data_IF_201457303762
#
_entry.id   IF_201457303762
#
_cell.length_a   1.000
_cell.length_b   1.000
_cell.length_c   1.000
_cell.angle_alpha   90.00
_cell.angle_beta   90.00
_cell.angle_gamma   90.00
#
_symmetry.space_group_name_H-M   'P 1'
#
loop_
_entity.id
_entity.type
_entity.pdbx_description
1 polymer ?
#
# COMPACT_ATOMS: atom_id res chain seq x y z
N UNK A 1 20.96 -21.11 -14.22
CA UNK A 1 20.34 -19.76 -14.76
C UNK A 1 18.81 -20.52 -15.77
N UNK A 2 17.78 -20.90 -14.53
CA UNK A 2 16.44 -20.78 -15.24
C UNK A 2 16.08 -19.68 -15.96
N UNK A 3 16.01 -20.42 -17.33
CA UNK A 3 14.96 -19.58 -18.18
C UNK A 3 13.43 -19.50 -18.19
N UNK A 4 13.06 -18.78 -17.38
CA UNK A 4 11.46 -18.35 -17.08
C UNK A 4 11.34 -17.91 -18.63
N UNK A 5 10.67 -18.63 -18.90
CA UNK A 5 10.01 -18.15 -20.20
C UNK A 5 8.62 -17.57 -19.77
N UNK A 6 8.54 -16.07 -19.37
CA UNK A 6 7.78 -15.46 -18.73
C UNK A 6 6.83 -15.29 -20.06
N UNK A 7 6.11 -15.91 -20.44
CA UNK A 7 4.88 -15.07 -21.31
C UNK A 7 3.54 -14.34 -20.58
N UNK A 8 3.56 -13.26 -21.42
CA UNK A 8 2.60 -12.18 -20.64
C UNK A 8 1.20 -13.01 -20.20
N UNK A 9 1.08 -14.44 -20.51
CA UNK A 9 0.04 -15.01 -20.37
C UNK A 9 0.02 -16.14 -19.65
N UNK A 10 0.34 -16.00 -17.96
CA UNK A 10 0.00 -16.97 -17.14
C UNK A 10 -0.99 -17.07 -16.62
N UNK A 11 -2.31 -17.64 -17.29
CA UNK A 11 -3.65 -17.69 -16.27
C UNK A 11 -3.74 -17.73 -14.96
N UNK A 12 -2.69 -18.11 -14.05
CA UNK A 12 -2.77 -18.06 -12.75
C UNK A 12 -2.50 -17.24 -11.88
N UNK A 13 -1.54 -16.11 -12.75
CA UNK A 13 -1.06 -14.88 -11.77
C UNK A 13 -2.36 -14.17 -11.64
N UNK A 14 -2.47 -13.34 -10.18
CA UNK A 14 -3.69 -12.78 -10.06
C UNK A 14 -2.66 -11.26 -9.05
N UNK A 15 -3.39 -10.01 -9.03
CA UNK A 15 -3.33 -8.92 -8.15
C UNK A 15 -4.42 -8.62 -7.38
N UNK A 16 -4.11 -8.47 -6.30
CA UNK A 16 -5.11 -7.70 -5.36
C UNK A 16 -4.16 -6.67 -4.82
N UNK A 17 -4.82 -5.17 -4.81
CA UNK A 17 -4.99 -3.87 -4.65
C UNK A 17 -5.36 -3.80 -3.41
N UNK A 18 -4.58 -2.98 -2.49
CA UNK A 18 -5.29 -2.77 -1.18
C UNK A 18 -5.60 -1.46 -0.88
N UNK A 19 -7.08 -0.89 -1.23
CA UNK A 19 -7.71 0.65 -1.43
C UNK A 19 -8.31 0.65 -0.52
N UNK A 20 -8.38 0.12 1.36
CA UNK A 20 -9.20 0.35 2.11
C UNK A 20 -9.25 1.58 2.77
N UNK A 21 -7.94 2.18 3.12
CA UNK A 21 -7.48 2.88 4.28
C UNK A 21 -7.78 4.43 3.71
N UNK A 22 -7.93 4.62 5.20
CA UNK A 22 -8.86 6.48 4.95
C UNK A 22 -7.80 7.40 4.66
N UNK A 23 -6.70 7.15 4.96
CA UNK A 23 -5.09 8.22 4.58
C UNK A 23 -5.13 10.14 4.88
N UNK A 24 -5.34 9.45 6.18
CA UNK A 24 -5.84 11.11 6.84
C UNK A 24 -4.80 11.91 6.54
N UNK A 25 -3.25 10.85 6.65
CA UNK A 25 -1.98 12.37 7.20
C UNK A 25 -1.21 12.92 6.12
N UNK A 26 -2.42 13.15 4.85
CA UNK A 26 -2.49 13.98 3.54
C UNK A 26 -3.22 15.13 3.76
N UNK A 27 -4.03 15.02 4.83
CA UNK A 27 -5.04 16.43 5.04
C UNK A 27 -4.24 17.67 5.07
N UNK A 28 -5.15 18.74 3.92
CA UNK A 28 -6.24 18.75 3.96
C UNK A 28 -6.42 17.97 2.25
N UNK A 29 -5.26 17.29 1.47
CA UNK A 29 -5.70 16.89 0.27
C UNK A 29 -6.80 15.61 0.44
N UNK A 30 -6.49 14.89 1.34
CA UNK A 30 -7.08 13.63 1.72
C UNK A 30 -7.86 14.32 2.49
N UNK A 31 -9.44 13.36 2.12
CA UNK A 31 -10.40 13.76 3.30
C UNK A 31 -10.94 12.20 3.51
N UNK A 32 -11.53 12.43 5.09
CA UNK A 32 -12.57 10.77 4.85
C UNK A 32 -13.57 10.39 3.69
N UNK A 33 -14.34 11.16 2.79
CA UNK A 33 -14.75 10.86 1.92
C UNK A 33 -14.08 10.92 0.46
N UNK A 34 -13.22 11.12 0.55
CA UNK A 34 -12.00 11.04 -0.42
C UNK A 34 -10.29 10.95 -0.30
N UNK A 35 -10.43 9.19 0.20
CA UNK A 35 -8.67 9.10 0.64
C UNK A 35 -8.00 9.61 -0.48
N UNK A 36 -6.56 9.49 -0.09
CA UNK A 36 -5.52 9.55 -0.61
C UNK A 36 -5.03 8.55 -2.33
N UNK A 37 -5.72 7.60 -2.15
CA UNK A 37 -5.54 6.50 -3.04
C UNK A 37 -6.61 7.20 -4.01
N UNK A 38 -7.62 7.63 -4.20
CA UNK A 38 -8.66 8.06 -5.39
C UNK A 38 -8.32 9.30 -5.84
N UNK A 39 -7.01 10.04 -5.06
CA UNK A 39 -6.55 11.67 -5.84
C UNK A 39 -5.28 11.51 -6.81
N UNK A 40 -5.64 12.29 -7.73
CA UNK A 40 -4.43 12.94 -8.86
C UNK A 40 -3.54 13.54 -8.15
N UNK A 41 -2.74 13.29 -6.92
CA UNK A 41 -2.08 13.86 -6.23
C UNK A 41 -1.04 15.13 -6.90
N UNK A 42 -0.58 14.15 -7.62
CA UNK A 42 0.44 14.74 -8.76
C UNK A 42 0.08 15.65 -9.92
N UNK A 43 -1.09 15.97 -10.56
CA UNK A 43 -1.79 16.26 -11.65
C UNK A 43 -1.14 15.29 -12.99
N UNK A 44 -0.73 14.22 -12.97
CA UNK A 44 -0.61 13.33 -14.04
C UNK A 44 -1.89 13.00 -14.97
N UNK A 45 -2.81 13.20 -14.54
CA UNK A 45 -3.96 13.08 -14.80
C UNK A 45 -5.21 11.79 -14.21
N UNK A 46 -3.88 10.96 -13.78
CA UNK A 46 -4.62 9.35 -12.99
C UNK A 46 -4.21 9.96 -11.43
N UNK A 47 -5.53 9.06 -10.53
CA UNK A 47 -5.32 9.04 -9.46
C UNK A 47 -4.20 7.65 -9.12
N UNK A 48 -3.92 7.76 -7.54
CA UNK A 48 -2.82 6.59 -7.29
C UNK A 48 -3.53 5.19 -7.48
N UNK A 49 -4.67 4.79 -7.41
CA UNK A 49 -5.66 3.47 -7.23
C UNK A 49 -5.12 3.36 -8.82
N UNK A 50 -5.30 4.27 -10.29
CA UNK A 50 -5.54 4.36 -11.28
C UNK A 50 -4.53 3.92 -12.21
N UNK A 51 -3.39 4.86 -11.76
CA UNK A 51 -1.90 4.30 -11.47
C UNK A 51 -1.21 2.83 -11.44
N UNK A 52 -1.59 2.47 -9.62
CA UNK A 52 -1.75 1.13 -9.59
C UNK A 52 -2.64 -0.08 -10.00
N UNK A 53 -3.15 0.35 -10.78
CA UNK A 53 -4.15 -0.70 -11.98
C UNK A 53 -3.47 -0.85 -13.01
N UNK A 54 -3.34 0.25 -13.59
CA UNK A 54 -2.31 0.62 -14.86
C UNK A 54 -1.02 -0.38 -14.84
N UNK A 55 -0.45 -0.07 -13.92
CA UNK A 55 0.89 -0.93 -13.29
C UNK A 55 0.86 -2.26 -13.68
N UNK A 56 0.25 -2.41 -13.00
CA UNK A 56 -0.19 -3.93 -12.81
C UNK A 56 -1.02 -4.97 -13.58
N UNK A 57 -1.60 -4.01 -14.68
CA UNK A 57 -2.45 -4.20 -15.47
C UNK A 57 -1.58 -4.75 -16.99
N UNK A 58 -0.27 -4.35 -16.85
CA UNK A 58 1.17 -4.56 -17.90
C UNK A 58 1.55 -6.10 -17.40
N UNK A 59 1.75 -6.77 -16.07
CA UNK A 59 2.25 -7.65 -15.35
C UNK A 59 1.33 -9.14 -15.49
N UNK A 60 0.11 -8.82 -14.67
CA UNK A 60 -0.87 -9.96 -14.73
C UNK A 60 -2.05 -9.45 -15.91
N UNK A 61 -3.00 -10.40 -16.40
CA UNK A 61 -3.78 -10.16 -17.18
C UNK A 61 -5.09 -9.30 -15.95
N UNK A 62 -6.09 -8.34 -17.24
CA UNK A 62 -6.26 -7.22 -16.26
C UNK A 62 -7.76 -7.89 -15.21
N UNK A 63 -8.36 -8.81 -16.21
CA UNK A 63 -9.16 -9.44 -15.55
C UNK A 63 -9.36 -10.57 -14.55
N UNK A 64 -7.74 -10.50 -14.01
CA UNK A 64 -7.06 -11.07 -12.71
C UNK A 64 -6.69 -10.07 -11.80
N UNK A 65 -7.32 -8.90 -11.75
CA UNK A 65 -7.03 -7.59 -10.57
C UNK A 65 -8.30 -7.50 -9.59
N UNK A 66 -7.81 -8.10 -8.94
CA UNK A 66 -8.87 -7.65 -7.62
C UNK A 66 -9.20 -6.03 -6.76
N UNK A 67 -9.63 -5.38 -6.24
CA UNK A 67 -9.66 -4.35 -5.20
C UNK A 67 -10.24 -4.32 -4.04
N UNK A 68 -9.59 -4.33 -3.25
CA UNK A 68 -10.33 -4.41 -1.49
C UNK A 68 -10.29 -3.01 -0.91
N UNK A 69 -11.70 -2.84 -0.86
CA UNK A 69 -11.84 -1.03 -0.06
C UNK A 69 -12.96 -1.53 0.73
N UNK A 70 -13.29 -0.41 1.29
CA UNK A 70 -14.17 -0.31 1.97
C UNK A 70 -15.40 -0.11 1.26
N UNK A 71 -16.51 -0.50 1.80
CA UNK A 71 -18.49 -0.78 1.47
C UNK A 71 -18.61 0.69 0.64
N UNK A 72 -17.84 2.21 1.56
CA UNK A 72 -18.11 3.69 1.20
C UNK A 72 -17.71 4.07 0.18
N UNK A 73 -16.19 3.27 0.12
CA UNK A 73 -15.42 3.72 -1.21
C UNK A 73 -15.61 2.72 -2.45
N UNK A 74 -16.88 2.15 -2.52
CA UNK A 74 -16.81 1.02 -3.67
C UNK A 74 -17.78 1.97 -5.15
N UNK A 75 -18.28 3.39 -5.17
CA UNK A 75 -18.59 4.10 -6.25
C UNK A 75 -17.09 4.89 -6.68
N UNK A 76 -16.53 4.95 -6.04
CA UNK A 76 -15.18 5.36 -6.13
C UNK A 76 -14.45 4.78 -6.94
N UNK A 77 -14.17 3.72 -6.53
CA UNK A 77 -13.53 2.44 -7.15
C UNK A 77 -14.48 2.30 -8.89
N UNK A 78 -15.54 1.78 -8.63
CA UNK A 78 -16.44 1.77 -10.25
C UNK A 78 -16.05 2.71 -10.84
N UNK A 79 -16.27 4.34 -10.66
CA UNK A 79 -16.04 5.36 -11.28
C UNK A 79 -14.81 5.22 -11.44
N UNK A 80 -13.44 5.47 -11.04
CA UNK A 80 -12.17 5.47 -11.55
C UNK A 80 -11.58 3.90 -12.21
N UNK A 81 -12.36 3.05 -12.17
CA UNK A 81 -11.99 1.69 -12.48
C UNK A 81 -13.09 1.19 -13.15
N UNK A 82 -13.96 1.68 -14.44
CA UNK A 82 -14.87 0.63 -14.61
C UNK A 82 -14.91 -0.34 -15.72
N UNK A 83 -13.53 -0.85 -15.57
CA UNK A 83 -12.95 -1.84 -16.03
C UNK A 83 -12.99 -3.28 -15.05
N UNK A 84 -13.13 -2.62 -14.01
CA UNK A 84 -13.26 -3.86 -12.87
C UNK A 84 -14.72 -4.15 -12.74
N UNK A 85 -15.07 -5.74 -13.16
CA UNK A 85 -16.41 -5.64 -12.94
C UNK A 85 -16.81 -5.96 -11.52
N UNK A 86 -17.97 -5.38 -10.58
CA UNK A 86 -18.60 -5.74 -9.27
C UNK A 86 -17.95 -6.82 -8.27
N UNK A 87 -17.48 -8.50 -9.61
CA UNK A 87 -17.17 -9.32 -8.45
C UNK A 87 -16.34 -9.45 -8.17
N UNK A 88 -14.86 -8.48 -8.98
CA UNK A 88 -13.91 -8.46 -8.02
C UNK A 88 -13.67 -7.09 -7.83
N UNK A 89 -14.42 -6.37 -7.22
CA UNK A 89 -14.46 -5.29 -6.17
C UNK A 89 -14.47 -6.07 -4.98
N UNK A 90 -13.87 -5.92 -4.02
CA UNK A 90 -14.13 -6.45 -2.35
C UNK A 90 -14.88 -5.82 -1.49
N UNK A 91 -15.69 -5.06 -1.01
CA UNK A 91 -16.38 -4.55 -0.10
C UNK A 91 -15.92 -4.28 1.11
N UNK A 92 -15.15 -4.73 2.17
CA UNK A 92 -15.20 -4.81 3.03
C UNK A 92 -16.23 -3.78 4.01
N UNK A 93 -17.09 -4.28 4.89
CA UNK A 93 -18.40 -3.71 5.81
C UNK A 93 -17.53 -2.77 7.03
N UNK A 94 -16.16 -3.15 7.39
CA UNK A 94 -15.20 -2.28 8.88
C UNK A 94 -13.86 -2.47 7.96
N UNK A 95 -13.17 -1.76 8.10
CA UNK A 95 -11.67 -1.73 8.56
C UNK A 95 -11.16 -2.47 9.62
N UNK A 96 -10.46 -4.10 8.84
CA UNK A 96 -9.80 -4.66 9.94
C UNK A 96 -8.25 -4.73 9.51
N UNK A 97 -7.59 -3.83 8.93
CA UNK A 97 -6.19 -4.09 8.83
C UNK A 97 -5.72 -5.06 7.76
N UNK A 98 -4.69 -5.07 7.10
CA UNK A 98 -4.39 -6.06 5.67
C UNK A 98 -4.62 -7.86 5.97
N UNK A 99 -4.14 -7.99 6.93
CA UNK A 99 -4.37 -9.60 7.00
C UNK A 99 -5.87 -10.39 6.66
N UNK A 100 -7.22 -9.62 7.20
CA UNK A 100 -8.46 -9.64 6.96
C UNK A 100 -8.81 -9.46 5.44
N UNK A 101 -8.55 -8.36 4.61
CA UNK A 101 -8.75 -8.46 3.59
C UNK A 101 -8.31 -9.02 2.37
N UNK A 102 -6.52 -9.38 3.05
CA UNK A 102 -5.96 -10.53 2.02
C UNK A 102 -6.47 -11.75 1.64
N UNK A 103 -6.98 -12.02 3.29
CA UNK A 103 -7.41 -13.31 2.96
C UNK A 103 -8.75 -13.81 2.76
N UNK A 104 -9.94 -12.77 2.73
CA UNK A 104 -11.01 -12.95 1.64
C UNK A 104 -10.81 -12.72 0.12
N UNK A 105 -9.73 -11.68 -0.23
CA UNK A 105 -9.30 -12.05 -1.41
C UNK A 105 -8.80 -13.55 -2.04
N UNK A 106 -8.15 -14.03 -1.05
CA UNK A 106 -7.57 -15.60 -1.09
C UNK A 106 -8.20 -16.45 -1.42
N UNK A 107 -9.10 -16.06 -0.69
CA UNK A 107 -10.42 -17.03 -0.46
C UNK A 107 -11.00 -17.37 -1.64
N UNK A 108 -11.71 -15.77 -1.95
CA UNK A 108 -12.15 -16.00 -3.77
C UNK A 108 -11.77 -16.48 -4.71
N UNK A 109 -10.20 -15.86 -4.71
CA UNK A 109 -9.69 -16.41 -5.58
C UNK A 109 -8.79 -17.67 -5.81
N UNK A 110 -9.04 -18.45 -4.67
CA UNK A 110 -8.86 -19.79 -4.71
C UNK A 110 -9.62 -20.61 -5.10
N UNK A 111 -10.67 -20.58 -4.89
CA UNK A 111 -12.08 -20.87 -4.71
C UNK A 111 -12.46 -20.87 -6.79
N UNK A 112 -12.06 -19.76 -7.68
CA UNK A 112 -12.22 -20.05 -9.12
C UNK A 112 -11.22 -20.66 -9.54
N UNK A 113 -9.65 -20.39 -8.95
CA UNK A 113 -8.26 -21.06 -9.38
C UNK A 113 -7.76 -21.13 -8.31
N UNK A 114 -7.97 -22.66 -7.78
CA UNK A 114 -6.98 -23.48 -6.48
C UNK A 114 -5.18 -23.31 -7.46
N UNK A 115 -5.15 -22.84 -8.38
CA UNK A 115 -3.17 -23.19 -8.80
C UNK A 115 -2.93 -21.75 -8.80
N UNK A 116 -3.68 -21.01 -8.67
CA UNK A 116 -3.43 -19.42 -8.14
C UNK A 116 -2.14 -18.79 -7.65
N UNK A 117 -1.67 -17.98 -8.07
CA UNK A 117 -0.57 -16.85 -7.08
C UNK A 117 -1.03 -15.79 -7.14
N UNK A 118 -0.92 -15.01 -6.11
CA UNK A 118 -1.13 -13.56 -6.26
C UNK A 118 -0.07 -12.82 -5.57
N UNK A 119 0.16 -11.45 -6.08
CA UNK A 119 0.47 -10.64 -5.58
C UNK A 119 -0.37 -9.28 -4.79
N UNK A 120 0.10 -9.21 -3.85
CA UNK A 120 -1.08 -7.95 -3.06
C UNK A 120 -0.19 -6.86 -2.86
N UNK A 121 -1.08 -5.47 -3.25
CA UNK A 121 0.04 -4.67 -3.42
C UNK A 121 -1.16 -3.18 -2.53
N UNK A 122 -0.30 -2.17 -1.85
CA UNK A 122 -0.62 -1.32 -1.83
C UNK A 122 -1.27 -0.34 -2.77
N UNK A 123 -2.27 0.54 -3.08
CA UNK A 123 -2.94 1.24 -3.79
C UNK A 123 -2.01 2.84 -4.13
N UNK A 124 -1.04 2.72 -3.23
CA UNK A 124 -0.50 4.63 -2.91
C UNK A 124 0.81 4.97 -2.69
N UNK A 125 1.16 3.92 -3.69
CA UNK A 125 2.96 3.72 -3.22
C UNK A 125 3.68 4.52 -5.13
N UNK A 126 4.60 4.65 -4.85
CA UNK A 126 5.19 5.40 -5.91
C UNK A 126 6.45 3.94 -6.47
N UNK A 127 6.38 3.79 -7.72
CA UNK A 127 7.34 3.12 -8.36
C UNK A 127 8.07 3.84 -9.58
N UNK A 128 9.16 3.89 -9.32
CA UNK A 128 9.74 4.86 -10.45
C UNK A 128 10.55 3.97 -11.26
N UNK A 129 11.08 2.92 -11.42
CA UNK A 129 11.55 2.08 -12.68
C UNK A 129 10.54 0.67 -13.17
N UNK A 130 9.05 1.14 -13.38
CA UNK A 130 8.31 0.14 -13.78
C UNK A 130 8.82 -1.34 -14.24
N UNK A 131 9.58 -1.58 -15.48
CA UNK A 131 10.03 -2.48 -15.99
C UNK A 131 11.06 -3.15 -15.23
N UNK A 132 11.74 -2.87 -14.49
CA UNK A 132 12.67 -3.53 -13.15
C UNK A 132 11.71 -3.64 -11.79
N UNK A 133 10.31 -3.18 -11.66
CA UNK A 133 9.88 -3.83 -11.23
C UNK A 133 8.49 -4.74 -11.86
N UNK A 134 8.46 -4.83 -12.92
CA UNK A 134 7.82 -5.90 -13.50
C UNK A 134 8.43 -6.90 -13.82
N UNK A 135 9.68 -6.95 -13.65
CA UNK A 135 10.89 -8.57 -13.88
C UNK A 135 11.05 -9.02 -12.20
N UNK A 136 10.84 -7.61 -11.30
CA UNK A 136 10.77 -8.71 -10.00
C UNK A 136 9.57 -9.25 -9.59
N UNK A 137 8.43 -8.95 -9.96
CA UNK A 137 7.28 -9.38 -9.33
C UNK A 137 6.92 -10.42 -10.42
N UNK A 138 7.25 -10.44 -11.48
CA UNK A 138 7.32 -11.78 -12.47
C UNK A 138 8.02 -13.12 -11.91
N UNK A 139 9.39 -12.74 -11.73
CA UNK A 139 10.52 -13.75 -10.89
C UNK A 139 9.97 -14.26 -9.44
N UNK A 140 9.07 -12.95 -8.59
CA UNK A 140 8.30 -13.31 -7.68
C UNK A 140 7.27 -14.12 -7.41
N UNK A 141 6.63 -14.07 -8.07
CA UNK A 141 5.35 -15.29 -9.00
C UNK A 141 5.66 -16.43 -9.56
N UNK A 142 6.64 -16.46 -10.23
CA UNK A 142 7.79 -17.59 -10.20
C UNK A 142 8.32 -18.77 -9.49
N UNK A 143 8.97 -18.33 -8.06
CA UNK A 143 9.08 -18.33 -6.85
C UNK A 143 8.42 -18.86 -6.74
N UNK A 144 6.93 -18.21 -5.97
CA UNK A 144 5.79 -18.77 -5.17
C UNK A 144 4.80 -19.72 -5.56
N UNK A 145 4.89 -20.08 -6.81
CA UNK A 145 4.34 -20.83 -7.46
C UNK A 145 5.16 -21.92 -7.42
N UNK A 146 6.06 -22.35 -7.54
CA UNK A 146 7.36 -23.66 -7.10
C UNK A 146 7.56 -24.19 -5.48
N UNK A 147 7.37 -22.59 -4.99
CA UNK A 147 7.47 -22.54 -3.40
C UNK A 147 6.32 -22.02 -2.35
N UNK A 148 5.83 -23.36 -1.27
CA UNK A 148 4.65 -22.72 -0.98
C UNK A 148 6.01 -21.94 0.67
N UNK A 149 5.74 -20.13 0.04
CA UNK A 149 6.35 -19.38 1.11
C UNK A 149 5.49 -18.36 0.83
N UNK A 150 5.96 -17.45 1.92
CA UNK A 150 5.63 -15.71 1.86
C UNK A 150 6.32 -15.42 1.25
N UNK A 151 6.72 -14.34 0.29
CA UNK A 151 7.32 -13.62 0.19
C UNK A 151 6.77 -12.11 -0.16
N UNK A 152 7.77 -11.22 0.65
CA UNK A 152 7.78 -9.79 0.37
C UNK A 152 8.69 -9.16 -0.74
N UNK A 153 8.50 -8.16 -1.05
CA UNK A 153 9.69 -7.34 -1.83
C UNK A 153 10.26 -6.31 -0.94
N UNK A 154 11.22 -6.13 -1.01
CA UNK A 154 12.42 -5.32 0.10
C UNK A 154 13.16 -4.39 -0.60
N UNK A 155 13.08 -3.31 -0.31
CA UNK A 155 14.47 -2.28 -0.84
C UNK A 155 15.39 -1.93 0.18
N UNK A 156 16.75 -1.46 -0.54
CA UNK A 156 17.44 -0.77 0.33
C UNK A 156 17.52 0.66 0.78
N UNK A 157 16.86 0.23 2.04
CA UNK A 157 17.07 1.90 2.82
C UNK A 157 18.42 3.06 2.30
N UNK A 158 17.68 4.16 2.49
CA UNK A 158 18.27 5.28 1.27
C UNK A 158 18.77 6.92 2.84
N UNK A 159 17.92 6.51 3.94
CA UNK A 159 17.57 6.95 4.95
C UNK A 159 17.37 6.30 6.26
N UNK A 160 17.79 6.39 7.86
CA UNK A 160 17.04 6.39 8.73
C UNK A 160 15.08 7.03 8.78
N UNK A 161 14.27 5.95 8.34
CA UNK A 161 13.01 5.82 8.31
C UNK A 161 12.56 5.31 9.08
N UNK A 162 12.11 5.96 10.67
CA UNK A 162 11.32 5.57 11.56
C UNK A 162 9.47 5.54 11.09
N UNK A 163 9.22 5.72 10.50
CA UNK A 163 7.67 5.57 9.65
C UNK A 163 7.85 4.30 8.83
N UNK A 164 8.78 3.17 8.06
CA UNK A 164 8.92 2.15 7.92
C UNK A 164 9.33 0.99 8.82
N UNK A 165 8.52 -0.27 8.15
CA UNK A 165 8.65 -1.43 8.61
C UNK A 165 9.99 -1.97 8.17
N UNK A 166 11.22 -2.66 8.68
CA UNK A 166 12.68 -3.01 8.45
C UNK A 166 12.29 -4.72 8.66
N UNK A 167 13.30 -5.42 7.52
CA UNK A 167 13.72 -6.38 7.41
C UNK A 167 14.69 -6.99 7.64
N UNK A 168 15.38 -7.73 8.65
CA UNK A 168 16.50 -7.99 8.53
C UNK A 168 16.57 -9.73 7.53
N UNK A 169 17.36 -9.18 7.25
CA UNK A 169 17.91 -10.36 6.02
C UNK A 169 18.35 -11.64 6.51
N UNK A 170 18.07 -12.60 6.51
CA UNK A 170 19.16 -13.97 6.27
C UNK A 170 19.85 -14.56 5.78
N UNK A 171 19.49 -16.00 5.63
CA UNK A 171 20.03 -16.79 4.86
C UNK A 171 19.37 -16.89 3.57
N UNK A 172 20.23 -16.74 2.00
CA UNK A 172 20.00 -16.91 0.88
C UNK A 172 19.12 -18.48 0.56
N UNK A 173 18.00 -18.14 0.14
CA UNK A 173 17.52 -19.40 -0.60
C UNK A 173 17.40 -19.36 -1.43
N UNK A 174 17.39 -18.05 -2.89
CA UNK A 174 17.68 -18.68 -3.90
C UNK A 174 18.02 -16.96 -4.57
N UNK A 175 18.61 -16.90 -5.17
CA UNK A 175 19.78 -15.89 -6.12
C UNK A 175 19.20 -14.33 -5.38
N UNK A 176 18.54 -13.62 -5.50
CA UNK A 176 18.09 -12.19 -4.76
C UNK A 176 16.54 -12.54 -3.56
N UNK A 177 16.50 -13.88 -3.24
CA UNK A 177 15.54 -13.94 -2.30
C UNK A 177 16.74 -14.96 -1.24
N UNK A 178 15.97 -14.59 0.37
CA UNK A 178 16.42 -14.28 1.71
C UNK A 178 15.48 -14.91 2.74
N UNK A 179 16.43 -15.90 3.49
CA UNK A 179 14.89 -15.88 4.47
C UNK A 179 15.06 -14.67 5.37
N UNK A 180 13.20 -14.13 5.92
CA UNK A 180 13.28 -13.37 7.29
C UNK A 180 13.71 -14.00 8.13
N UNK A 181 14.86 -13.21 8.67
CA UNK A 181 15.49 -13.23 9.92
C UNK A 181 14.64 -12.73 11.19
N UNK A 182 14.33 -11.43 10.59
CA UNK A 182 13.52 -10.37 11.98
C UNK A 182 12.68 -9.71 11.29
N UNK A 183 11.61 -8.89 11.83
CA UNK A 183 10.74 -7.88 11.31
C UNK A 183 10.76 -6.77 12.53
N UNK A 184 10.95 -6.03 12.16
CA UNK A 184 10.66 -4.53 13.04
C UNK A 184 9.46 -3.26 12.63
N UNK A 185 8.68 -3.28 12.98
CA UNK A 185 7.88 -2.51 12.59
C UNK A 185 7.92 -0.74 13.50
N UNK A 186 8.41 -0.07 12.63
CA UNK A 186 8.47 1.70 13.07
C UNK A 186 9.28 2.00 14.22
N UNK A 187 10.41 1.67 13.67
CA UNK A 187 11.45 1.42 15.01
C UNK A 187 11.72 3.22 15.19
N UNK A 188 12.21 3.24 16.47
CA UNK A 188 12.69 4.75 16.88
C UNK A 188 13.81 4.97 16.09
N UNK A 189 14.19 6.47 15.76
CA UNK A 189 15.33 6.94 14.93
C UNK A 189 16.75 6.54 15.39
N UNK A 190 17.03 6.25 15.98
CA UNK A 190 18.44 5.49 16.62
C UNK A 190 18.57 3.92 16.65
N UNK A 191 17.31 3.11 16.35
CA UNK A 191 17.39 1.86 15.80
C UNK A 191 17.11 1.66 14.37
N UNK A 192 16.50 2.85 13.66
CA UNK A 192 16.15 2.96 12.43
C UNK A 192 17.61 3.07 11.71
N UNK A 193 18.80 4.11 12.66
CA UNK A 193 19.76 4.48 12.02
C UNK A 193 20.80 2.99 12.00
N UNK A 194 21.19 2.23 13.22
CA UNK A 194 21.50 1.20 13.38
C UNK A 194 21.35 -0.11 12.13
N UNK A 195 20.15 0.16 11.74
CA UNK A 195 19.46 -0.76 11.06
C UNK A 195 19.98 -0.24 9.46
N UNK A 196 20.31 0.84 9.05
CA UNK A 196 20.96 1.48 7.69
C UNK A 196 22.40 1.44 7.72
N UNK A 197 23.18 1.40 9.03
CA UNK A 197 24.63 1.35 8.85
C UNK A 197 24.89 0.02 9.09
N UNK A 198 24.24 -0.93 9.37
CA UNK A 198 24.43 -2.34 9.76
C UNK A 198 24.54 -3.24 8.13
N UNK A 199 23.79 -2.70 6.84
CA UNK A 199 23.91 -3.28 5.68
C UNK A 199 22.51 -4.23 5.56
N UNK A 200 22.29 -5.02 6.91
CA UNK A 200 21.51 -6.51 7.33
C UNK A 200 20.15 -5.96 6.94
N UNK A 201 19.76 -4.50 6.93
CA UNK A 201 18.12 -4.20 7.22
C UNK A 201 18.31 -4.26 5.66
N UNK A 202 16.94 -4.09 5.09
CA UNK A 202 15.71 -3.81 3.87
C UNK A 202 14.18 -2.91 4.85
N UNK A 203 13.90 -1.99 3.97
CA UNK A 203 12.63 -1.68 4.21
C UNK A 203 11.34 -2.55 3.11
N UNK A 204 10.72 -2.65 4.15
CA UNK A 204 9.25 -3.43 3.85
C UNK A 204 8.19 -3.06 3.09
N UNK A 205 7.97 -2.98 2.09
CA UNK A 205 7.26 -2.08 0.94
C UNK A 205 5.96 -3.07 1.27
N UNK A 206 5.80 -3.49 1.92
CA UNK A 206 4.42 -4.01 1.74
C UNK A 206 3.62 -4.65 0.84
N UNK A 207 4.34 -4.96 -0.50
CA UNK A 207 4.36 -6.21 -1.70
C UNK A 207 4.46 -7.16 -1.41
N UNK A 208 3.49 -8.35 -1.07
CA UNK A 208 3.09 -9.42 -1.16
C UNK A 208 2.91 -10.61 -1.96
N UNK A 209 3.90 -11.61 -2.24
CA UNK A 209 3.64 -12.83 -3.09
C UNK A 209 3.29 -13.93 -2.34
N UNK A 210 2.25 -14.87 -2.82
CA UNK A 210 1.95 -16.09 -2.28
C UNK A 210 1.32 -17.14 -3.72
N UNK A 211 1.59 -18.11 -3.63
CA UNK A 211 0.78 -19.05 -3.51
C UNK A 211 -0.87 -19.28 -2.66
N UNK A 212 -1.77 -19.49 -3.39
CA UNK A 212 -3.43 -19.32 -2.87
C UNK A 212 -3.30 -20.12 -1.99
N UNK A 213 -2.59 -21.19 -2.03
CA UNK A 213 -2.92 -22.62 -1.09
C UNK A 213 -2.09 -22.64 -0.10
N UNK A 214 -0.68 -21.75 0.19
CA UNK A 214 -0.01 -21.23 1.46
C UNK A 214 -0.54 -20.19 2.40
N UNK A 215 -1.21 -19.46 1.04
CA UNK A 215 -1.43 -18.37 1.96
C UNK A 215 -2.43 -18.42 2.75
N UNK A 216 -3.63 -19.11 2.26
CA UNK A 216 -4.47 -19.90 3.06
C UNK A 216 -4.27 -20.49 4.27
N UNK A 217 -2.67 -21.59 4.64
CA UNK A 217 -2.69 -22.18 5.38
C UNK A 217 -1.95 -21.13 6.63
N UNK A 218 -0.98 -20.06 6.01
CA UNK A 218 -0.57 -18.99 7.02
C UNK A 218 -2.14 -18.15 7.52
N UNK A 219 -2.86 -17.80 6.97
CA UNK A 219 -3.93 -17.38 7.70
C UNK A 219 -5.04 -18.48 8.83
N UNK A 220 -5.18 -19.34 8.65
CA UNK A 220 -5.18 -20.36 9.36
C UNK A 220 -5.24 -20.26 10.55
N UNK A 221 -4.10 -19.46 10.52
CA UNK A 221 -2.81 -19.54 11.96
C UNK A 221 -2.83 -18.30 12.80
N UNK A 222 -3.53 -17.34 11.96
CA UNK A 222 -3.48 -16.16 12.62
C UNK A 222 -4.53 -15.22 12.86
N UNK A 223 -5.54 -15.94 11.89
CA UNK A 223 -6.81 -15.49 11.82
C UNK A 223 -8.19 -16.45 12.68
N UNK A 224 -9.19 -16.15 13.09
CA UNK A 224 -10.25 -16.79 13.47
C UNK A 224 -11.01 -17.69 12.02
N UNK A 225 -11.40 -18.58 12.14
CA UNK A 225 -12.14 -19.54 10.90
C UNK A 225 -13.09 -19.33 10.50
N UNK A 226 -13.07 -17.75 10.13
CA UNK A 226 -14.45 -17.21 9.55
C UNK A 226 -14.63 -18.08 8.27
N UNK A 227 -13.79 -17.91 7.36
CA UNK A 227 -13.23 -18.77 5.89
C UNK A 227 -13.90 -20.46 5.88
N UNK A 228 -13.32 -20.49 6.71
CA UNK A 228 -13.75 -22.08 7.18
C UNK A 228 -14.87 -22.68 7.38
N UNK A 229 -14.98 -21.93 8.31
CA UNK A 229 -16.75 -21.69 8.50
C UNK A 229 -17.93 -21.58 7.27
N UNK A 230 -17.53 -20.78 6.72
CA UNK A 230 -18.17 -20.53 5.19
C UNK A 230 -18.09 -21.79 4.06
N UNK A 231 -16.74 -22.42 3.92
CA UNK A 231 -16.83 -23.33 3.24
C UNK A 231 -17.46 -24.79 3.69
N UNK A 232 -17.63 -24.80 5.15
CA UNK A 232 -18.79 -25.89 5.67
C UNK A 232 -19.82 -25.75 5.91
N UNK A 233 -20.48 -24.28 5.64
CA UNK A 233 -21.89 -24.08 5.82
C UNK A 233 -22.29 -23.69 4.07
N UNK A 234 -21.06 -23.67 3.37
CA UNK A 234 -21.68 -23.69 1.78
C UNK A 234 -21.08 -24.37 0.98
N UNK A 235 -21.13 -25.61 0.86
CA UNK A 235 -20.22 -26.51 -0.02
C UNK A 235 -19.86 -26.12 -1.34
N UNK A 236 -21.06 -25.44 -1.67
CA UNK A 236 -21.21 -25.29 -2.86
C UNK A 236 -20.58 -23.62 -3.05
N UNK A 237 -19.60 -23.23 -3.67
CA UNK A 237 -19.28 -21.57 -3.80
C UNK A 237 -19.72 -20.64 -4.64
N UNK A 238 -20.34 -19.61 -4.33
CA UNK A 238 -20.69 -18.45 -5.05
C UNK A 238 -20.16 -17.54 -4.75
N UNK A 239 -20.01 -16.28 -4.80
CA UNK A 239 -20.17 -14.92 -4.77
C UNK A 239 -20.81 -14.24 -3.98
N UNK A 240 -21.86 -14.40 -4.65
CA UNK A 240 -23.36 -13.91 -3.99
C UNK A 240 -23.24 -14.81 -2.42
N UNK A 241 -23.39 -15.69 -2.35
CA UNK A 241 -23.10 -16.33 -0.71
C UNK A 241 -21.91 -15.82 -0.01
N UNK A 242 -20.59 -15.61 -0.29
CA UNK A 242 -19.18 -15.34 0.33
C UNK A 242 -19.91 -13.62 0.72
N UNK A 243 -20.16 -12.75 -0.16
CA UNK A 243 -20.44 -11.65 0.01
C UNK A 243 -21.10 -11.55 1.62
N UNK A 244 -22.74 -11.86 0.84
CA UNK A 244 -23.38 -12.07 2.31
C UNK A 244 -22.96 -12.36 3.36
N UNK A 245 -22.36 -13.50 3.26
CA UNK A 245 -21.67 -13.97 5.06
C UNK A 245 -20.45 -13.24 5.09
N UNK A 246 -19.71 -12.67 4.26
CA UNK A 246 -18.51 -11.96 4.48
C UNK A 246 -18.95 -10.49 5.05
N UNK A 247 -20.37 -9.92 4.50
CA UNK A 247 -21.21 -8.34 5.36
C UNK A 247 -21.12 -8.75 6.64
N UNK A 248 -21.82 -10.10 6.97
CA UNK A 248 -21.99 -10.05 8.55
C UNK A 248 -21.29 -10.47 9.81
N UNK A 249 -20.23 -11.39 8.87
CA UNK A 249 -18.95 -11.66 9.51
C UNK A 249 -17.80 -10.92 9.72
N UNK A 250 -17.48 -10.31 8.84
CA UNK A 250 -16.41 -9.62 8.53
C UNK A 250 -15.73 -8.63 9.97
N UNK A 251 -16.41 -8.29 10.32
CA UNK A 251 -16.08 -7.36 12.18
C UNK A 251 -15.83 -8.58 12.74
N UNK A 252 -16.03 -9.95 12.95
CA UNK A 252 -15.51 -10.63 13.78
C UNK A 252 -13.96 -10.66 13.67
N UNK A 253 -13.19 -10.67 12.74
CA UNK A 253 -12.20 -10.56 12.22
C UNK A 253 -11.17 -9.36 13.16
N UNK A 254 -10.30 -9.70 14.22
CA UNK A 254 -9.22 -8.74 14.97
C UNK A 254 -8.89 -7.52 13.64
N UNK A 255 -8.40 -6.13 14.08
CA UNK A 255 -7.71 -5.70 13.79
C UNK A 255 -6.28 -5.52 13.45
N UNK A 256 -5.56 -6.60 12.37
CA UNK A 256 -4.16 -7.14 12.58
C UNK A 256 -3.51 -7.36 11.17
N UNK A 257 -2.39 -6.54 10.94
CA UNK A 257 -1.58 -6.58 9.98
C UNK A 257 -1.12 -7.78 9.75
N UNK A 258 -0.92 -7.74 8.07
CA UNK A 258 -0.20 -9.54 7.53
C UNK A 258 1.77 -9.54 8.37
N UNK A 259 1.51 -7.94 8.08
CA UNK A 259 3.23 -8.15 8.77
C UNK A 259 3.66 -8.50 10.00
N UNK A 260 2.64 -8.57 11.39
CA UNK A 260 2.84 -8.79 12.29
C UNK A 260 2.10 -10.43 12.21
N UNK A 261 1.37 -10.73 11.43
CA UNK A 261 0.93 -12.19 11.09
C UNK A 261 1.49 -12.79 11.11
N UNK A 262 1.81 -12.50 10.02
CA UNK A 262 3.61 -13.62 8.97
C UNK A 262 4.96 -13.16 9.14
N UNK A 263 5.11 -12.22 9.14
CA UNK A 263 6.79 -11.64 9.13
C UNK A 263 7.26 -12.04 10.87
N UNK A 264 6.55 -11.09 11.37
CA UNK A 264 6.95 -10.87 13.19
C UNK A 264 7.37 -12.55 13.46
N UNK A 265 7.01 -13.40 12.93
CA UNK A 265 7.25 -14.71 13.95
C UNK A 265 7.70 -15.74 12.66
N UNK A 266 9.17 -16.70 13.12
CA UNK A 266 9.58 -17.46 12.55
C UNK A 266 9.26 -18.49 11.50
N UNK A 267 8.63 -18.40 10.45
CA UNK A 267 8.12 -18.88 9.37
C UNK A 267 8.66 -19.19 8.10
N UNK A 268 8.37 -19.46 6.94
CA UNK A 268 8.54 -19.76 5.69
C UNK A 268 8.53 -18.59 5.28
N UNK A 269 8.72 -17.33 5.91
CA UNK A 269 8.57 -15.88 4.86
C UNK A 269 9.92 -15.79 4.33
N UNK A 270 10.20 -15.15 3.48
CA UNK A 270 11.31 -14.92 2.28
C UNK A 270 11.03 -13.16 1.90
N UNK A 271 12.42 -12.50 1.67
CA UNK A 271 12.21 -11.54 0.90
C UNK A 271 12.93 -11.52 -0.17
N UNK A 272 12.46 -10.47 -1.24
CA UNK A 272 13.18 -10.61 -2.39
C UNK A 272 14.02 -8.92 -2.60
N UNK A 273 15.51 -8.94 -2.36
CA UNK A 273 15.78 -7.61 -2.70
C UNK A 273 15.46 -6.63 -3.96
N UNK A 274 15.02 -6.02 -3.85
CA UNK A 274 14.42 -5.09 -5.26
C UNK A 274 15.04 -3.65 -5.27
N UNK A 275 15.25 -3.71 -6.97
CA UNK A 275 16.20 -2.33 -6.61
C UNK A 275 15.22 -1.35 -7.97
N UNK A 276 13.76 -1.10 -7.89
CA UNK A 276 13.13 -0.75 -8.76
C UNK A 276 12.49 0.60 -8.68
N UNK A 277 12.99 1.42 -7.65
CA UNK A 277 12.85 3.02 -6.66
C UNK A 277 11.37 3.12 -6.24
N UNK A 278 11.25 2.65 -5.30
CA UNK A 278 10.39 2.85 -4.44
C UNK A 278 10.16 4.11 -2.98
N UNK A 279 8.42 4.30 -3.16
CA UNK A 279 8.48 5.34 -2.17
C UNK A 279 7.02 5.08 -1.81
N UNK A 280 6.79 5.75 -0.29
CA UNK A 280 5.53 5.21 -0.04
C UNK A 280 5.23 6.75 0.60
N UNK A 281 4.13 6.84 -0.17
CA UNK A 281 3.36 8.67 -0.80
C UNK A 281 2.60 8.46 0.40
N UNK A 282 2.52 8.16 1.80
CA UNK A 282 1.55 7.94 2.74
C UNK A 282 1.32 9.16 3.60
N UNK A 283 2.66 10.04 3.40
CA UNK A 283 2.74 11.16 4.69
C UNK A 283 3.37 12.78 3.65
N UNK A 284 2.44 13.53 4.36
CA UNK A 284 3.62 14.87 3.70
C UNK A 284 5.41 14.50 4.00
N UNK A 285 5.98 14.26 4.73
CA UNK A 285 7.16 13.63 5.06
C UNK A 285 7.72 12.85 3.41
N UNK A 286 7.36 11.77 3.97
CA UNK A 286 7.79 10.91 2.42
C UNK A 286 7.70 11.24 1.07
N UNK A 287 6.35 11.82 0.56
CA UNK A 287 6.04 13.08 -0.55
C UNK A 287 7.32 13.53 -0.74
N UNK A 288 7.94 14.54 0.59
CA UNK A 288 8.63 15.27 0.26
C UNK A 288 10.20 14.66 0.22
N UNK A 289 10.15 13.62 0.63
CA UNK A 289 11.62 12.94 0.64
C UNK A 289 11.90 12.16 -0.80
N UNK A 290 10.71 11.51 -1.20
CA UNK A 290 10.54 11.15 -2.47
C UNK A 290 10.59 11.91 -3.78
N UNK A 291 9.72 13.20 -3.67
CA UNK A 291 10.09 14.27 -4.54
C UNK A 291 11.60 15.06 -5.01
N UNK A 292 11.99 15.53 -6.34
CA UNK A 292 12.72 16.27 -6.67
C UNK A 292 12.88 17.74 -5.90
N UNK A 293 14.04 18.01 -5.14
CA UNK A 293 14.18 19.52 -4.67
C UNK A 293 14.22 20.29 -5.17
N UNK A 294 13.98 21.41 -5.25
CA UNK A 294 15.07 22.81 -5.57
C UNK A 294 16.13 23.33 -5.34
N UNK A 295 16.87 24.11 -5.50
CA UNK A 295 18.20 24.37 -4.96
C UNK A 295 18.08 24.54 -3.63
N UNK A 296 16.98 25.40 -3.25
CA UNK A 296 16.73 25.86 -1.46
C UNK A 296 15.62 24.64 -0.81
N UNK A 297 15.90 23.21 -1.44
CA UNK A 297 15.20 22.54 -1.47
C UNK A 297 13.59 22.11 -0.75
N UNK A 298 13.38 22.79 -1.80
CA UNK A 298 11.92 22.82 -1.74
C UNK A 298 11.03 21.87 -2.54
N UNK A 299 9.94 21.40 -2.43
CA UNK A 299 9.12 20.38 -3.17
C UNK A 299 7.93 21.60 -3.50
N UNK A 300 7.22 21.99 -4.65
CA UNK A 300 6.32 22.29 -5.28
C UNK A 300 5.62 21.79 -6.23
N UNK A 301 4.29 20.46 -5.95
CA UNK A 301 3.55 19.83 -6.54
C UNK A 301 2.24 20.55 -6.86
N UNK A 302 2.65 20.19 -8.36
CA UNK A 302 1.26 20.79 -9.23
C UNK A 302 0.76 22.15 -8.66
N UNK A 303 1.66 22.91 -8.45
CA UNK A 303 0.93 24.17 -8.19
C UNK A 303 2.08 25.49 -8.67
N UNK A 304 1.07 26.89 -8.96
CA UNK A 304 1.15 27.93 -9.39
C UNK A 304 2.25 28.50 -7.98
N UNK A 305 3.19 29.14 -7.86
CA UNK A 305 3.96 29.78 -6.52
C UNK A 305 5.07 30.73 -6.58
N UNK A 306 4.95 31.67 -5.86
CA UNK A 306 5.73 32.75 -6.30
C UNK A 306 6.68 32.97 -4.75
N UNK A 307 7.89 32.05 -4.58
CA UNK A 307 9.04 31.78 -3.35
C UNK A 307 9.85 32.54 -3.38
N UNK A 308 10.30 33.14 -2.31
CA UNK A 308 11.49 33.99 -2.08
C UNK A 308 11.54 33.87 -0.62
N UNK A 309 13.39 33.54 -0.24
CA UNK A 309 13.70 33.43 1.11
C UNK A 309 12.95 32.03 1.54
N UNK A 310 12.58 30.96 1.07
CA UNK A 310 11.94 29.80 1.21
C UNK A 310 12.58 28.47 1.06
N UNK A 311 13.02 27.37 2.42
CA UNK A 311 13.84 26.57 2.67
C UNK A 311 13.13 25.76 3.08
N UNK A 312 13.60 24.36 2.58
CA UNK A 312 13.25 22.83 2.88
C UNK A 312 11.44 22.62 3.46
N UNK A 313 10.21 23.60 2.47
CA UNK A 313 9.28 23.13 2.48
C UNK A 313 8.58 23.07 1.29
N UNK A 314 7.45 21.70 1.69
CA UNK A 314 6.32 21.48 0.74
C UNK A 314 5.31 22.65 0.47
N UNK A 315 5.18 22.71 -1.05
CA UNK A 315 3.66 23.79 -1.30
C UNK A 315 3.04 22.84 -1.95
N UNK A 316 1.39 22.56 -2.29
CA UNK A 316 0.60 21.95 -2.74
C UNK A 316 -0.86 22.85 -2.40
N UNK A 317 -1.04 23.69 -3.74
CA UNK A 317 -2.33 24.86 -4.10
C UNK A 317 -2.82 24.32 -5.04
N UNK A 318 -4.36 24.20 -4.42
CA UNK A 318 -5.25 23.87 -6.24
C UNK A 318 -4.72 24.65 -7.29
N UNK A 319 -5.01 24.49 -8.17
CA UNK A 319 -5.39 25.01 -9.70
C UNK A 319 -6.23 26.11 -9.83
N UNK A 320 -5.40 26.96 -10.71
CA UNK A 320 -5.64 28.56 -10.74
C UNK A 320 -5.98 29.16 -9.19
N UNK A 321 -4.65 28.95 -8.61
CA UNK A 321 -4.34 29.88 -7.17
C UNK A 321 -3.04 29.88 -6.88
N UNK A 322 -2.62 31.42 -7.22
CA UNK A 322 -1.38 31.46 -6.89
C UNK A 322 -0.91 31.88 -5.44
N UNK A 323 0.08 30.79 -5.13
CA UNK A 323 0.66 31.33 -3.80
C UNK A 323 1.97 32.25 -3.97
N UNK A 324 2.03 33.10 -2.87
CA UNK A 324 2.72 33.95 -2.70
C UNK A 324 4.20 33.64 -1.10
N UNK A 325 4.93 33.02 -1.11
CA UNK A 325 5.78 32.57 0.19
C UNK A 325 6.44 33.28 0.22
N UNK A 326 7.49 33.94 1.71
CA UNK A 326 8.38 34.70 1.76
C UNK A 326 8.55 33.88 3.24
N UNK A 327 9.85 33.73 3.12
CA UNK A 327 10.41 33.56 5.24
C UNK A 327 10.07 31.96 5.49
N UNK A 328 9.58 31.29 4.60
CA UNK A 328 9.50 30.28 5.17
C UNK A 328 10.78 28.85 5.03
N UNK A 329 11.20 28.43 6.95
CA UNK A 329 11.63 27.48 6.71
C UNK A 329 11.20 26.19 7.25
N UNK A 330 11.21 25.04 5.97
CA UNK A 330 10.45 23.82 7.14
C UNK A 330 9.42 23.67 7.43
N UNK A 331 8.34 23.65 6.43
CA UNK A 331 7.18 24.22 6.48
C UNK A 331 6.24 23.50 5.49
N UNK A 332 5.26 23.06 6.11
CA UNK A 332 3.42 22.12 4.80
C UNK A 332 3.18 23.85 4.77
N UNK A 333 2.58 23.69 3.61
CA UNK A 333 1.91 24.94 2.70
C UNK A 333 0.57 24.11 1.40
N UNK A 334 -0.67 23.78 2.23
CA UNK A 334 -1.17 23.18 1.62
C UNK A 334 -2.95 23.42 1.74
N UNK A 335 -3.46 24.00 0.67
CA UNK A 335 -4.68 24.34 0.32
C UNK A 335 -5.45 23.02 -0.18
N UNK A 336 -6.52 22.92 -0.18
CA UNK A 336 -7.87 21.89 -0.97
C UNK A 336 -8.98 22.35 0.13
N UNK A 337 -9.92 22.91 -1.43
CA UNK A 337 -11.50 23.10 -1.41
C UNK A 337 -11.73 24.52 -0.30
N UNK A 338 -11.97 23.85 1.32
CA UNK A 338 -12.21 24.90 2.24
C UNK A 338 -10.87 24.76 3.31
N UNK A 339 -10.22 24.53 3.23
CA UNK A 339 -9.01 24.35 4.03
C UNK A 339 -7.40 24.64 3.63
N UNK A 340 -6.96 25.58 4.26
CA UNK A 340 -5.84 25.59 3.85
C UNK A 340 -4.76 25.24 5.55
N UNK A 341 -3.63 24.31 5.17
CA UNK A 341 -2.72 24.07 6.05
C UNK A 341 -1.56 24.97 5.73
N UNK A 342 -0.83 25.66 7.15
CA UNK A 342 -0.09 25.85 7.73
C UNK A 342 0.68 25.61 8.20
N UNK A 343 1.99 24.12 8.51
CA UNK A 343 2.16 23.87 9.87
C UNK A 343 3.85 23.65 9.61
N UNK A 344 4.90 23.41 11.03
CA UNK A 344 5.57 22.76 10.19
C UNK A 344 5.91 21.14 9.72
N UNK A 345 6.45 20.97 9.10
CA UNK A 345 7.11 19.60 8.53
C UNK A 345 7.41 18.66 9.47
N UNK A 346 8.32 19.05 10.55
CA UNK A 346 8.88 18.03 11.35
C UNK A 346 7.64 17.84 11.98
N UNK A 347 7.07 16.28 12.60
CA UNK A 347 6.29 15.68 13.12
C UNK A 347 5.04 15.70 12.37
N UNK A 348 4.68 16.33 11.41
CA UNK A 348 3.52 16.65 10.61
C UNK A 348 2.65 15.87 10.69
N UNK A 349 2.54 14.46 10.62
CA UNK A 349 2.07 13.47 11.12
C UNK A 349 0.76 13.36 11.93
N UNK A 350 2.02 13.78 13.50
CA UNK A 350 1.10 13.69 14.49
C UNK A 350 0.56 14.61 14.44
N UNK A 351 1.19 16.18 13.98
CA UNK A 351 0.54 17.92 14.19
C UNK A 351 -1.02 17.38 13.37
N UNK A 352 -1.29 16.53 12.57
CA UNK A 352 -2.32 16.65 11.52
C UNK A 352 -3.35 15.97 11.93
N UNK A 353 -2.79 14.78 13.01
CA UNK A 353 -3.92 13.74 13.69
C UNK A 353 -4.16 14.70 14.79
N UNK A 354 -3.62 15.14 15.18
CA UNK A 354 -4.09 16.47 16.09
C UNK A 354 -5.59 17.03 15.90
N UNK A 355 -4.76 18.29 14.75
CA UNK A 355 -5.38 19.14 14.12
C UNK A 355 -6.72 18.85 13.55
N UNK A 356 -6.81 17.52 12.52
CA UNK A 356 -8.42 16.68 12.11
C UNK A 356 -9.20 16.24 13.39
N UNK A 357 -8.52 15.76 14.00
CA UNK A 357 -9.71 14.70 15.50
C UNK A 357 -10.42 16.06 16.23
N UNK A 358 -9.25 17.22 16.54
CA UNK A 358 -10.07 18.28 17.25
C UNK A 358 -10.89 19.49 16.08
N UNK A 359 -10.78 19.33 15.04
CA UNK A 359 -11.32 20.16 14.03
C UNK A 359 -12.66 19.22 14.00
N UNK A 360 -13.01 17.67 13.83
CA UNK A 360 -13.81 17.07 13.81
C UNK A 360 -14.63 17.23 15.13
N UNK A 361 -14.01 17.25 16.06
CA UNK A 361 -14.75 17.59 17.49
C UNK A 361 -15.67 18.76 17.51
N UNK A 362 -14.96 19.81 17.11
CA UNK A 362 -15.06 21.12 17.09
C UNK A 362 -16.59 21.90 16.26
N UNK A 363 -16.26 20.86 15.28
CA UNK A 363 -16.75 21.39 13.91
C UNK A 363 -17.60 20.50 12.49
N UNK A 364 -17.59 19.54 13.11
CA UNK A 364 -17.78 17.96 12.39
C UNK A 364 -17.05 18.04 11.02
N UNK A 365 -17.79 17.25 10.26
CA UNK A 365 -16.90 16.62 9.36
C UNK A 365 -16.95 17.02 8.20
N UNK A 366 -17.00 18.38 8.27
CA UNK A 366 -16.60 19.41 6.46
C UNK A 366 -15.67 19.46 6.28
N UNK A 367 -14.56 19.84 7.00
CA UNK A 367 -13.09 20.20 6.72
C UNK A 367 -12.64 18.92 6.85
N UNK A 368 -13.11 17.69 7.15
CA UNK A 368 -11.83 16.48 7.45
C UNK A 368 -12.20 15.56 6.79
#
# INVERSE_FOLDING_TARGET
KMNYNMTLNDNNNYCVILAGGKGRRLWPCSRSSHPKQFIDFFGVGRTQLQQTFDRMAKIVPADHIYINTNEEYVDLVKEQLPEVSADRIMAEPIHRNTAPSMAWANHRISMLNPDACIINTPSDQAIFNEEAFRKNVLEGLAFVAANDRFLTMAVKPTRPEPGYGYIQMGDVVEEDIYAVQSFTEKPERDFAKIFVESGEFYWNTGIFLSNVKHLRECFCKILPPVLREYDKKYPEFSIETENAYMKETFSSYPNISVDFGVLDKPSNACMMKCDFGWADLGTWHSIYEAMQKSEDDNVVIDSDVFIEDCHNTVVKMPKGKLAVLNGLDGFIVAEKDNVLLVCKKEDSSALIRKYVNEIQMKKGDEYV
#
